data_IF_805889771662
#
_entry.id   IF_805889771662
#
_cell.length_a   1.000
_cell.length_b   1.000
_cell.length_c   1.000
_cell.angle_alpha   90.00
_cell.angle_beta   90.00
_cell.angle_gamma   90.00
#
_symmetry.space_group_name_H-M   'P 1'
#
loop_
_entity.id
_entity.type
_entity.pdbx_description
1 polymer ?
#
# COMPACT_ATOMS: atom_id res chain seq x y z
N UNK A 1 -11.99 -18.74 -3.80
CA UNK A 1 -10.29 -18.31 -4.11
C UNK A 1 -9.18 -18.48 -3.67
N UNK A 2 -8.35 -19.71 -4.43
CA UNK A 2 -7.08 -19.68 -3.68
C UNK A 2 -5.63 -18.72 -3.97
N UNK A 3 -5.58 -18.03 -3.19
CA UNK A 3 -4.43 -16.98 -3.08
C UNK A 3 -2.93 -17.47 -2.63
N UNK A 4 -2.08 -17.57 -3.78
CA UNK A 4 -0.84 -17.31 -3.55
C UNK A 4 0.37 -15.97 -3.10
N UNK A 5 0.72 -15.98 -2.15
CA UNK A 5 1.82 -14.41 -2.09
C UNK A 5 3.64 -15.12 -2.43
N UNK A 6 3.87 -14.41 -3.42
CA UNK A 6 5.43 -14.57 -3.86
C UNK A 6 6.36 -13.42 -4.05
N UNK A 7 7.48 -13.89 -3.65
CA UNK A 7 8.77 -13.00 -3.72
C UNK A 7 9.83 -13.71 -4.93
N UNK A 8 10.06 -12.76 -6.06
CA UNK A 8 11.39 -13.58 -6.53
C UNK A 8 12.67 -12.92 -6.69
N UNK A 9 13.48 -13.25 -5.57
CA UNK A 9 14.64 -12.19 -5.43
C UNK A 9 16.00 -12.60 -4.93
N UNK A 10 17.09 -11.72 -5.40
CA UNK A 10 18.10 -12.14 -4.83
C UNK A 10 18.60 -12.69 -3.49
N UNK A 11 19.00 -13.61 -3.07
CA UNK A 11 19.46 -14.43 -1.58
C UNK A 11 19.93 -13.38 -1.00
N UNK A 12 20.09 -13.07 0.40
CA UNK A 12 21.44 -12.59 1.25
C UNK A 12 22.40 -13.26 1.19
N UNK A 13 22.30 -14.42 1.21
CA UNK A 13 23.12 -15.65 1.33
C UNK A 13 23.92 -15.84 0.20
N UNK A 14 25.08 -15.61 -0.26
CA UNK A 14 25.78 -16.59 -1.07
C UNK A 14 26.10 -17.86 -1.26
N UNK A 15 26.02 -19.05 -2.17
CA UNK A 15 26.63 -20.52 -1.72
C UNK A 15 27.79 -20.02 -1.51
N UNK A 16 28.20 -21.59 -1.17
CA UNK A 16 29.49 -22.00 -0.45
C UNK A 16 30.63 -21.52 -1.97
N UNK A 17 29.86 -20.71 -3.28
CA UNK A 17 31.21 -20.73 -4.07
C UNK A 17 31.21 -19.35 -4.69
N UNK A 18 30.37 -18.29 -3.26
CA UNK A 18 30.49 -17.14 -3.59
C UNK A 18 28.88 -16.86 -4.68
N UNK A 19 28.30 -17.74 -5.30
CA UNK A 19 27.71 -17.33 -6.66
C UNK A 19 26.28 -16.42 -6.23
N UNK A 20 25.92 -15.54 -6.87
CA UNK A 20 25.07 -14.95 -6.74
C UNK A 20 23.69 -15.87 -6.76
N UNK A 21 23.01 -16.55 -6.23
CA UNK A 21 21.67 -16.92 -6.02
C UNK A 21 20.30 -16.21 -6.16
N UNK A 22 19.29 -16.48 -6.90
CA UNK A 22 17.79 -15.79 -6.68
C UNK A 22 17.23 -17.01 -6.09
N UNK A 23 15.89 -16.49 -4.90
CA UNK A 23 15.14 -17.62 -4.51
C UNK A 23 14.00 -17.08 -4.78
N UNK A 24 12.85 -17.97 -5.23
CA UNK A 24 11.78 -17.67 -5.21
C UNK A 24 10.79 -18.50 -3.48
N UNK A 25 10.15 -17.41 -3.01
CA UNK A 25 9.13 -18.18 -2.05
C UNK A 25 7.72 -18.08 -2.90
N UNK A 26 7.33 -18.91 -2.40
CA UNK A 26 5.41 -19.18 -2.84
C UNK A 26 5.17 -19.49 -1.08
N UNK A 27 3.55 -18.71 -0.80
CA UNK A 27 2.73 -19.18 0.52
C UNK A 27 1.50 -18.80 0.33
N UNK A 28 1.03 -19.78 1.12
CA UNK A 28 -0.55 -19.29 1.02
C UNK A 28 -0.52 -18.36 2.22
N UNK A 29 -1.84 -17.41 2.17
CA UNK A 29 -1.69 -16.43 3.43
C UNK A 29 -1.82 -17.44 5.14
N UNK A 30 -2.63 -18.51 5.22
CA UNK A 30 -2.12 -19.36 6.40
C UNK A 30 -0.90 -19.84 6.49
N UNK A 31 0.43 -19.92 5.73
CA UNK A 31 1.11 -20.64 5.88
C UNK A 31 1.15 -21.91 5.98
N UNK A 32 -0.01 -22.71 5.48
CA UNK A 32 0.25 -24.22 5.41
C UNK A 32 0.19 -24.54 3.68
N UNK A 33 0.99 -23.76 3.18
CA UNK A 33 1.37 -24.32 2.12
C UNK A 33 2.95 -22.97 1.74
N UNK A 34 3.89 -24.11 1.87
CA UNK A 34 5.49 -22.70 1.44
C UNK A 34 6.26 -23.31 0.39
N UNK A 35 6.39 -22.49 -0.30
CA UNK A 35 7.74 -23.81 -1.43
C UNK A 35 8.46 -22.65 -1.81
N UNK A 36 9.87 -23.19 -1.97
CA UNK A 36 10.87 -22.45 -1.92
C UNK A 36 12.06 -22.98 -3.03
N UNK A 37 12.59 -22.49 -4.11
CA UNK A 37 13.68 -22.95 -5.06
C UNK A 37 14.50 -21.82 -5.25
N UNK A 38 15.44 -22.22 -5.65
CA UNK A 38 16.49 -21.71 -5.72
C UNK A 38 17.23 -21.62 -7.37
N UNK A 39 18.01 -20.74 -7.81
CA UNK A 39 18.63 -20.48 -9.31
C UNK A 39 20.12 -19.79 -9.30
N UNK A 40 20.77 -19.61 -10.79
CA UNK A 40 21.61 -18.86 -10.34
C UNK A 40 21.11 -17.50 -11.19
N UNK A 41 21.93 -16.77 -11.03
CA UNK A 41 21.26 -15.12 -11.90
C UNK A 41 21.06 -16.00 -13.28
N UNK A 42 22.20 -16.36 -14.21
CA UNK A 42 22.03 -16.57 -15.57
C UNK A 42 20.41 -17.69 -15.66
N UNK A 43 19.93 -17.76 -14.52
CA UNK A 43 18.79 -18.76 -14.58
C UNK A 43 17.68 -17.91 -14.50
N UNK A 44 17.68 -16.79 -13.67
CA UNK A 44 16.38 -16.47 -12.84
C UNK A 44 16.01 -15.57 -14.48
N UNK A 45 14.69 -15.98 -14.97
CA UNK A 45 13.87 -15.19 -15.57
C UNK A 45 12.29 -15.65 -15.88
N UNK A 46 11.25 -15.71 -16.78
CA UNK A 46 9.92 -16.10 -16.37
C UNK A 46 9.92 -17.43 -16.89
N UNK A 47 10.38 -17.91 -17.74
CA UNK A 47 10.79 -19.77 -18.02
C UNK A 47 10.94 -20.33 -16.52
N UNK A 48 12.03 -19.97 -16.00
CA UNK A 48 12.18 -20.69 -14.84
C UNK A 48 11.16 -20.39 -13.74
N UNK A 49 10.44 -19.15 -13.33
CA UNK A 49 9.60 -19.45 -12.41
C UNK A 49 8.01 -19.80 -12.98
N UNK A 50 7.93 -19.83 -14.14
CA UNK A 50 6.76 -20.40 -14.76
C UNK A 50 6.77 -22.03 -14.29
N UNK A 51 8.02 -22.62 -14.66
CA UNK A 51 8.56 -24.28 -14.02
C UNK A 51 8.50 -24.54 -12.87
N UNK A 52 8.81 -23.42 -11.47
CA UNK A 52 8.38 -23.67 -10.52
C UNK A 52 7.14 -23.50 -10.08
N UNK A 53 6.43 -22.54 -10.94
CA UNK A 53 5.04 -22.28 -9.84
C UNK A 53 4.22 -23.54 -10.73
N UNK A 54 4.48 -24.40 -11.53
CA UNK A 54 3.80 -25.70 -12.14
C UNK A 54 4.51 -26.50 -10.96
N UNK A 55 5.84 -26.70 -10.63
CA UNK A 55 6.07 -27.86 -9.68
C UNK A 55 5.74 -27.64 -8.44
N UNK A 56 5.07 -26.35 -7.83
CA UNK A 56 5.07 -26.27 -6.68
C UNK A 56 3.12 -26.76 -6.18
N UNK A 57 2.14 -26.58 -7.68
CA UNK A 57 1.14 -26.19 -7.71
C UNK A 57 0.47 -27.72 -8.18
N UNK A 58 1.38 -28.56 -8.52
CA UNK A 58 0.94 -30.20 -9.23
C UNK A 58 0.09 -29.37 -10.00
N UNK A 59 -1.34 -30.37 -9.85
CA UNK A 59 -2.77 -30.29 -11.01
C UNK A 59 -3.28 -28.58 -10.27
N UNK A 60 -2.71 -28.29 -9.26
CA UNK A 60 -3.95 -27.19 -8.16
C UNK A 60 -3.08 -25.63 -8.57
N UNK A 61 -3.85 -25.17 -9.55
CA UNK A 61 -2.89 -23.94 -9.61
C UNK A 61 -3.56 -22.70 -8.41
N UNK A 62 -3.09 -21.94 -8.34
CA UNK A 62 -4.00 -20.45 -7.75
C UNK A 62 -4.91 -19.85 -8.65
N UNK A 63 -5.72 -19.18 -7.99
CA UNK A 63 -6.64 -18.54 -8.98
C UNK A 63 -5.88 -17.24 -8.88
N UNK A 64 -5.10 -16.71 -8.12
CA UNK A 64 -3.82 -15.40 -8.01
C UNK A 64 -2.99 -15.21 -7.23
N UNK A 65 -1.99 -15.26 -7.82
CA UNK A 65 -0.48 -14.84 -6.83
C UNK A 65 -0.49 -13.01 -6.71
N UNK A 66 -0.41 -13.15 -5.27
CA UNK A 66 -0.10 -11.54 -4.71
C UNK A 66 1.44 -11.25 -4.58
N UNK A 67 2.10 -9.84 -5.22
CA UNK A 67 3.17 -10.17 -5.45
C UNK A 67 3.52 -8.49 -4.42
N UNK A 68 4.61 -8.26 -3.24
CA UNK A 68 4.46 -7.00 -2.69
C UNK A 68 6.26 -5.73 -3.43
N UNK A 69 6.69 -7.19 -4.11
CA UNK A 69 8.25 -6.48 -4.67
C UNK A 69 8.17 -6.07 -6.03
N UNK A 70 8.04 -4.89 -6.45
CA UNK A 70 8.21 -4.21 -7.68
C UNK A 70 9.43 -5.02 -8.37
N UNK A 71 10.44 -5.27 -8.08
CA UNK A 71 11.64 -6.00 -8.53
C UNK A 71 11.34 -7.38 -8.77
N UNK A 72 10.21 -7.93 -8.70
CA UNK A 72 9.70 -9.62 -9.06
C UNK A 72 8.51 -9.30 -9.84
N UNK A 73 7.89 -8.00 -9.69
CA UNK A 73 6.36 -8.64 -10.25
C UNK A 73 6.60 -8.75 -11.74
N UNK A 74 7.52 -8.11 -12.35
CA UNK A 74 7.20 -8.28 -13.95
C UNK A 74 7.58 -9.78 -14.61
N UNK A 75 8.14 -10.00 -13.33
CA UNK A 75 8.91 -12.12 -14.27
C UNK A 75 7.80 -12.70 -13.92
N UNK A 76 7.28 -12.69 -12.22
CA UNK A 76 6.15 -13.80 -12.01
C UNK A 76 4.39 -13.25 -12.67
N UNK A 77 4.41 -11.92 -12.84
CA UNK A 77 3.66 -11.52 -13.89
C UNK A 77 4.07 -12.75 -15.19
N UNK A 78 4.87 -12.40 -15.84
CA UNK A 78 4.70 -12.92 -17.86
C UNK A 78 5.16 -14.90 -17.04
N UNK A 79 5.26 -14.82 -16.20
CA UNK A 79 5.04 -16.48 -15.79
C UNK A 79 3.98 -16.73 -15.19
N UNK A 80 2.60 -15.90 -14.96
CA UNK A 80 1.39 -16.47 -14.22
C UNK A 80 0.72 -16.33 -15.67
N UNK A 81 0.85 -15.17 -16.54
CA UNK A 81 0.24 -14.95 -18.09
C UNK A 81 0.73 -16.33 -18.72
N UNK A 82 1.80 -17.15 -18.36
CA UNK A 82 2.08 -18.38 -19.31
C UNK A 82 1.22 -19.40 -18.47
N UNK A 83 0.44 -18.93 -17.18
CA UNK A 83 -0.18 -20.44 -16.82
C UNK A 83 -2.21 -19.98 -16.36
N UNK A 84 -2.31 -18.85 -17.19
CA UNK A 84 -3.51 -18.59 -16.85
C UNK A 84 -4.18 -17.61 -15.60
N UNK A 85 -2.73 -17.65 -14.88
CA UNK A 85 -2.86 -17.01 -13.62
C UNK A 85 -2.55 -16.01 -13.18
N UNK A 86 -4.07 -15.14 -12.51
CA UNK A 86 -3.87 -13.59 -12.34
C UNK A 86 -2.59 -13.28 -11.31
N UNK A 87 -2.08 -12.10 -11.51
CA UNK A 87 -0.68 -11.98 -10.76
C UNK A 87 -0.86 -10.13 -10.85
N UNK A 88 -1.31 -9.98 -9.37
CA UNK A 88 -1.98 -8.85 -8.59
C UNK A 88 -0.42 -8.28 -7.60
N UNK A 89 -0.03 -7.06 -7.76
CA UNK A 89 0.52 -6.20 -7.15
C UNK A 89 -0.20 -6.14 -5.46
N UNK A 90 0.41 -6.32 -4.96
CA UNK A 90 -0.65 -6.24 -3.64
C UNK A 90 1.01 -5.74 -2.16
N UNK A 91 1.04 -4.69 -1.63
CA UNK A 91 1.61 -4.75 -0.63
C UNK A 91 1.28 -5.79 0.68
N UNK A 92 -0.13 -6.05 0.90
CA UNK A 92 -0.34 -6.73 1.98
C UNK A 92 -0.40 -8.26 1.83
N UNK A 93 0.92 -8.64 1.66
CA UNK A 93 1.57 -9.88 1.61
C UNK A 93 2.51 -10.20 3.07
N UNK A 94 1.46 -10.05 4.08
CA UNK A 94 1.88 -10.52 5.60
C UNK A 94 2.65 -11.96 5.49
N UNK A 95 1.97 -13.14 5.50
CA UNK A 95 2.24 -14.06 5.77
C UNK A 95 3.90 -14.68 4.76
N UNK A 96 3.98 -14.27 3.75
CA UNK A 96 4.99 -14.39 2.70
C UNK A 96 6.20 -12.70 3.68
N UNK A 97 5.80 -11.93 3.91
CA UNK A 97 6.23 -11.07 4.68
C UNK A 97 7.25 -11.35 6.27
N UNK A 98 6.26 -12.08 6.78
CA UNK A 98 7.01 -12.63 8.05
C UNK A 98 8.00 -13.64 7.81
N UNK A 99 7.59 -14.29 6.89
CA UNK A 99 8.73 -15.93 5.60
C UNK A 99 10.02 -14.90 5.85
N UNK A 100 9.76 -14.13 4.62
CA UNK A 100 11.06 -13.03 4.47
C UNK A 100 12.19 -12.76 5.68
N UNK A 101 11.40 -12.29 6.54
CA UNK A 101 11.58 -11.76 8.17
C UNK A 101 12.80 -12.97 8.63
N UNK A 102 12.10 -14.53 8.88
CA UNK A 102 12.52 -15.12 9.17
C UNK A 102 14.12 -15.50 8.55
N UNK A 103 13.71 -15.24 7.70
CA UNK A 103 15.09 -15.89 5.92
C UNK A 103 15.74 -14.69 6.10
N UNK A 104 15.80 -13.28 7.11
CA UNK A 104 16.56 -12.27 7.00
C UNK A 104 16.48 -11.41 5.50
N UNK A 105 15.60 -11.72 4.56
CA UNK A 105 15.58 -11.15 3.40
C UNK A 105 15.23 -9.19 3.63
N UNK A 106 15.54 -8.48 3.38
CA UNK A 106 15.06 -6.98 3.06
C UNK A 106 13.96 -6.92 2.49
N UNK A 107 12.88 -6.51 3.39
CA UNK A 107 11.31 -6.17 3.07
C UNK A 107 11.20 -4.95 2.58
N UNK A 108 12.12 -3.81 3.05
CA UNK A 108 12.15 -1.79 2.05
C UNK A 108 11.90 -2.31 0.51
N UNK A 109 10.81 -1.74 0.43
CA UNK A 109 10.97 -1.03 -1.01
C UNK A 109 11.83 0.15 -1.09
N UNK A 110 12.13 0.24 -2.11
CA UNK A 110 12.51 1.64 -2.96
C UNK A 110 11.30 2.61 -3.08
N UNK A 111 11.86 3.89 -2.45
CA UNK A 111 10.99 5.36 -2.73
C UNK A 111 11.63 6.00 -3.29
N UNK A 112 11.06 5.73 -4.79
CA UNK A 112 11.29 6.94 -5.85
C UNK A 112 11.06 8.28 -5.78
N UNK A 113 12.12 9.18 -6.08
CA UNK A 113 11.27 10.75 -5.99
C UNK A 113 9.87 10.82 -6.31
N UNK A 114 8.99 11.61 -5.75
CA UNK A 114 7.72 11.98 -5.73
C UNK A 114 7.24 12.48 -7.34
N UNK A 115 6.64 12.33 -7.76
CA UNK A 115 5.85 13.52 -9.02
C UNK A 115 4.76 14.32 -8.73
N UNK A 116 4.31 15.20 -9.40
CA UNK A 116 3.47 15.96 -9.29
C UNK A 116 2.18 15.51 -9.83
N UNK A 117 0.86 15.45 -9.24
CA UNK A 117 -0.98 14.86 -9.42
C UNK A 117 -0.35 15.67 -10.52
N UNK A 118 -1.43 14.73 -11.59
CA UNK A 118 -1.92 15.37 -12.65
C UNK A 118 -2.91 16.62 -12.03
N UNK A 119 -2.81 17.45 -12.77
CA UNK A 119 -4.13 19.17 -12.82
C UNK A 119 -5.18 18.83 -12.95
N UNK A 120 -5.48 17.45 -13.74
CA UNK A 120 -7.08 17.17 -13.70
C UNK A 120 -7.68 16.40 -12.96
N UNK A 121 -6.49 16.00 -11.26
CA UNK A 121 -6.98 15.65 -10.26
C UNK A 121 -6.61 16.41 -8.97
N UNK A 122 -6.45 17.35 -9.47
CA UNK A 122 -6.32 18.06 -7.99
C UNK A 122 -7.68 18.50 -7.51
N UNK A 123 -7.16 19.41 -5.99
CA UNK A 123 -8.18 19.40 -5.42
C UNK A 123 -8.45 21.35 -5.21
N UNK A 124 -9.49 21.79 -5.40
CA UNK A 124 -9.85 23.23 -5.00
C UNK A 124 -9.43 23.49 -3.93
N UNK A 125 -9.64 22.87 -3.15
CA UNK A 125 -8.76 23.12 -1.70
C UNK A 125 -8.80 22.00 -1.04
N UNK A 126 -7.22 21.72 0.16
CA UNK A 126 -7.56 20.92 1.22
C UNK A 126 -6.82 21.68 2.46
N UNK A 127 -7.25 20.38 3.64
CA UNK A 127 -6.50 20.95 4.95
C UNK A 127 -6.58 19.69 6.02
N UNK A 128 -5.75 20.20 7.00
CA UNK A 128 -5.30 18.82 7.89
C UNK A 128 -7.05 19.06 8.60
N UNK A 129 -7.60 17.41 8.94
CA UNK A 129 -8.45 17.13 10.16
C UNK A 129 -7.80 16.43 11.21
N UNK A 130 -8.85 15.98 12.11
CA UNK A 130 -8.43 15.05 13.07
C UNK A 130 -10.01 14.47 13.59
N UNK A 131 -10.26 13.02 13.54
CA UNK A 131 -10.79 12.65 14.26
C UNK A 131 -10.70 11.46 15.23
N UNK A 132 -11.32 11.40 16.27
CA UNK A 132 -11.06 10.88 17.41
C UNK A 132 -11.79 9.51 17.07
N UNK A 133 -10.69 8.42 16.70
CA UNK A 133 -11.09 6.77 17.13
C UNK A 133 -12.01 6.05 17.35
N UNK A 134 -12.57 6.75 18.05
CA UNK A 134 -14.14 6.01 18.31
C UNK A 134 -15.25 6.70 17.69
N UNK A 135 -14.69 7.78 16.77
CA UNK A 135 -15.70 8.16 15.34
C UNK A 135 -16.00 7.90 14.55
N UNK A 136 -14.46 6.83 13.92
CA UNK A 136 -14.84 6.29 12.71
C UNK A 136 -16.18 5.36 12.27
N UNK A 137 -16.33 4.56 13.23
CA UNK A 137 -17.76 3.68 13.10
C UNK A 137 -18.74 4.75 12.77
N UNK A 138 -18.65 5.47 14.17
CA UNK A 138 -20.44 6.02 13.70
C UNK A 138 -20.41 7.32 13.11
N UNK A 139 -19.07 8.08 11.86
CA UNK A 139 -19.64 8.78 11.17
C UNK A 139 -19.04 8.28 9.88
N UNK A 140 -18.64 6.90 9.81
CA UNK A 140 -18.41 6.66 8.09
C UNK A 140 -19.31 5.84 7.08
N UNK A 141 -19.78 4.47 8.91
CA UNK A 141 -20.39 3.60 8.30
C UNK A 141 -21.70 3.43 7.77
N UNK A 142 -22.21 4.29 9.00
CA UNK A 142 -23.90 5.05 8.44
C UNK A 142 -23.83 5.73 7.51
N UNK A 143 -22.81 6.97 6.92
CA UNK A 143 -22.91 7.05 5.82
C UNK A 143 -22.92 7.46 4.59
N UNK A 144 -23.63 7.05 3.54
CA UNK A 144 -23.52 6.75 2.16
C UNK A 144 -22.24 8.00 1.24
N UNK A 145 -21.17 7.08 1.62
CA UNK A 145 -19.89 7.01 0.98
C UNK A 145 -19.50 6.66 -0.13
N UNK A 146 -19.30 6.69 -1.79
CA UNK A 146 -19.53 6.29 -2.79
C UNK A 146 -18.68 5.02 -2.55
N UNK A 147 -17.10 5.49 -2.22
CA UNK A 147 -16.12 5.22 -2.13
C UNK A 147 -15.48 4.94 -0.99
N UNK A 148 -15.14 3.84 -0.17
CA UNK A 148 -15.61 3.31 1.43
C UNK A 148 -14.16 2.30 1.19
N UNK A 149 -12.93 2.71 1.96
CA UNK A 149 -11.87 1.71 1.86
C UNK A 149 -11.64 1.95 3.84
N UNK A 150 -12.27 1.52 4.19
CA UNK A 150 -11.86 1.02 5.82
C UNK A 150 -11.75 -0.51 6.34
N UNK A 151 -10.67 -0.71 5.53
CA UNK A 151 -10.05 -2.25 6.15
C UNK A 151 -10.85 -2.49 7.53
N UNK A 152 -11.45 -4.16 8.12
CA UNK A 152 -11.98 -4.05 9.72
C UNK A 152 -10.34 -4.17 10.39
N UNK A 153 -9.11 -4.82 10.18
CA UNK A 153 -7.98 -5.17 10.79
C UNK A 153 -7.39 -3.72 11.08
N UNK A 154 -7.33 -2.18 10.08
CA UNK A 154 -7.24 -1.31 10.65
C UNK A 154 -8.13 -0.52 11.40
N UNK A 155 -9.21 -1.15 11.79
CA UNK A 155 -10.35 0.41 12.55
C UNK A 155 -9.53 0.24 13.49
N UNK A 156 -9.90 0.91 14.66
CA UNK A 156 -8.69 1.85 15.58
C UNK A 156 -9.28 0.64 16.88
N UNK A 157 -10.33 0.14 16.84
CA UNK A 157 -10.31 -1.21 18.12
C UNK A 157 -9.51 -2.18 17.88
N UNK A 158 -9.24 -2.51 16.64
CA UNK A 158 -8.59 -3.84 16.33
C UNK A 158 -7.01 -3.49 16.41
N UNK A 159 -6.49 -2.39 16.72
CA UNK A 159 -5.27 -1.71 16.79
C UNK A 159 -5.14 -1.96 18.14
N UNK A 160 -6.20 -1.69 19.05
CA UNK A 160 -5.92 -1.27 20.38
C UNK A 160 -6.01 0.39 20.59
N UNK A 161 -6.56 1.06 19.95
CA UNK A 161 -6.27 2.83 20.23
C UNK A 161 -7.64 2.98 20.92
N UNK A 162 -7.29 4.20 21.89
CA UNK A 162 -8.15 4.63 22.64
C UNK A 162 -8.98 5.04 21.90
N UNK A 163 -10.78 5.18 21.92
CA UNK A 163 -11.59 5.60 21.47
C UNK A 163 -10.97 7.22 21.46
N UNK A 164 -10.67 7.88 22.46
CA UNK A 164 -10.54 9.13 22.83
C UNK A 164 -9.09 9.99 22.12
N UNK A 165 -8.29 9.12 21.25
CA UNK A 165 -7.17 8.88 20.68
C UNK A 165 -7.25 10.02 19.34
N UNK A 166 -7.06 10.92 18.96
CA UNK A 166 -6.77 11.60 17.66
C UNK A 166 -6.12 10.88 16.62
N UNK A 167 -7.09 10.52 15.55
CA UNK A 167 -6.04 10.53 14.15
C UNK A 167 -6.61 11.48 13.79
N UNK A 168 -5.09 11.66 12.92
CA UNK A 168 -5.15 12.56 12.12
C UNK A 168 -5.53 12.22 10.52
N UNK A 169 -6.07 13.42 9.57
CA UNK A 169 -6.08 13.00 8.66
C UNK A 169 -6.69 14.36 7.50
N UNK A 170 -6.55 14.26 5.97
CA UNK A 170 -6.42 15.15 5.47
C UNK A 170 -7.68 15.30 4.36
N UNK A 171 -8.68 16.19 4.33
CA UNK A 171 -9.70 16.68 3.69
C UNK A 171 -9.30 17.03 2.35
N UNK A 172 -10.22 16.76 1.67
CA UNK A 172 -9.66 17.29 0.03
C UNK A 172 -11.20 17.62 -0.47
N UNK A 173 -11.00 19.28 -1.08
CA UNK A 173 -12.49 19.48 -1.61
C UNK A 173 -11.82 19.48 -2.68
N UNK A 174 -12.91 18.69 -3.14
CA UNK A 174 -12.45 18.35 -4.87
C UNK A 174 -14.08 19.13 -5.88
N UNK A 175 -14.71 19.62 -5.07
CA UNK A 175 -15.76 20.25 -6.17
C UNK A 175 -16.54 19.42 -7.07
N UNK A 176 -16.57 20.01 -8.23
CA UNK A 176 -17.04 18.75 -9.47
C UNK A 176 -16.41 17.87 -10.04
N UNK A 177 -14.91 17.58 -9.23
CA UNK A 177 -14.10 16.68 -9.97
C UNK A 177 -13.77 15.97 -8.85
N UNK A 178 -14.47 16.00 -7.26
CA UNK A 178 -14.42 15.20 -6.28
C UNK A 178 -14.55 13.43 -6.72
N UNK A 179 -15.71 13.52 -7.16
CA UNK A 179 -15.47 11.68 -8.01
C UNK A 179 -14.65 11.29 -8.79
N UNK A 180 -14.01 11.85 -9.62
CA UNK A 180 -12.86 11.71 -10.12
C UNK A 180 -11.57 10.95 -9.49
N UNK A 181 -11.02 12.12 -8.83
CA UNK A 181 -10.36 11.94 -7.59
C UNK A 181 -10.52 10.35 -7.07
N UNK A 182 -11.75 10.41 -5.89
CA UNK A 182 -11.74 9.90 -5.44
C UNK A 182 -12.17 8.39 -6.36
N UNK A 183 -12.52 7.97 -7.70
CA UNK A 183 -12.02 6.90 -8.53
C UNK A 183 -10.59 6.50 -8.86
N UNK A 184 -9.77 7.78 -9.06
CA UNK A 184 -8.31 7.05 -9.31
C UNK A 184 -7.76 7.14 -7.85
N UNK A 185 -8.29 7.85 -6.77
CA UNK A 185 -7.28 7.40 -5.54
C UNK A 185 -8.05 5.75 -5.45
N UNK A 186 -9.05 5.40 -5.49
CA UNK A 186 -9.40 3.99 -5.52
C UNK A 186 -8.70 3.06 -6.45
N UNK A 187 -8.44 3.54 -7.40
CA UNK A 187 -7.87 2.80 -8.82
C UNK A 187 -5.92 2.50 -8.37
N UNK A 188 -5.40 4.04 -7.66
CA UNK A 188 -3.73 3.71 -7.51
C UNK A 188 -3.46 3.00 -5.93
N UNK A 189 -4.82 2.86 -5.26
CA UNK A 189 -4.43 1.95 -3.96
C UNK A 189 -3.75 2.88 -3.07
N UNK A 190 -4.38 4.23 -2.17
CA UNK A 190 -3.75 4.70 -1.32
C UNK A 190 -2.74 4.04 -0.44
N UNK A 191 -1.87 4.35 0.23
CA UNK A 191 -1.12 3.41 1.28
C UNK A 191 -0.70 4.25 1.81
N UNK A 192 -0.38 5.48 2.21
CA UNK A 192 -0.02 6.47 3.40
C UNK A 192 0.29 8.50 2.53
N UNK A 193 -0.28 8.94 3.51
CA UNK A 193 0.20 10.18 3.40
C UNK A 193 0.94 11.11 4.11
N UNK A 194 1.90 11.76 3.52
CA UNK A 194 3.20 11.82 4.63
C UNK A 194 3.45 13.41 4.04
N UNK A 195 4.09 14.00 5.33
CA UNK A 195 4.37 15.60 5.42
C UNK A 195 6.15 15.05 5.00
N UNK A 196 7.06 15.91 3.88
CA UNK A 196 7.81 15.99 3.82
C UNK A 196 8.53 17.10 3.76
N UNK A 197 9.77 17.53 4.63
CA UNK A 197 9.90 18.97 4.84
C UNK A 197 10.63 19.31 3.60
N UNK A 198 10.36 20.47 3.16
CA UNK A 198 11.09 20.89 1.97
C UNK A 198 10.90 22.89 1.90
N UNK A 199 11.43 23.22 0.60
CA UNK A 199 11.58 24.71 0.17
C UNK A 199 10.89 24.50 -1.42
N UNK A 200 9.61 24.35 -1.76
CA UNK A 200 8.44 24.42 -0.92
C UNK A 200 8.44 22.94 0.22
N UNK A 201 7.45 22.75 1.49
CA UNK A 201 7.03 21.70 2.25
C UNK A 201 5.88 20.79 1.07
N UNK A 202 6.22 19.75 1.34
CA UNK A 202 4.89 19.09 0.34
C UNK A 202 4.42 17.93 0.84
N UNK A 203 3.38 17.52 0.94
CA UNK A 203 2.39 15.91 1.12
C UNK A 203 2.20 15.17 -0.17
N UNK A 204 2.90 14.28 0.39
CA UNK A 204 3.22 12.80 -0.23
C UNK A 204 2.07 11.74 0.01
N UNK A 205 1.29 11.69 -1.26
CA UNK A 205 0.58 10.40 -1.31
C UNK A 205 1.37 9.42 -1.53
N UNK A 206 1.60 8.10 -1.07
CA UNK A 206 2.08 6.49 -1.23
C UNK A 206 1.08 6.23 -2.08
N UNK A 207 0.88 5.24 -3.18
CA UNK A 207 0.51 4.16 -3.31
C UNK A 207 0.61 2.72 -3.95
N UNK A 208 -0.20 1.93 -4.39
CA UNK A 208 0.52 0.98 -5.49
C UNK A 208 1.36 0.37 -4.51
N UNK A 209 2.81 -0.31 -5.37
CA UNK A 209 3.90 -0.81 -4.71
C UNK A 209 4.74 0.30 -4.44
N UNK A 210 5.27 1.23 -5.48
CA UNK A 210 6.31 2.43 -5.00
C UNK A 210 5.98 3.82 -5.41
N UNK A 211 4.11 3.75 -5.86
CA UNK A 211 4.01 5.18 -6.77
C UNK A 211 3.94 6.26 -5.64
N UNK A 212 4.76 7.46 -6.10
CA UNK A 212 4.34 8.52 -4.92
C UNK A 212 4.29 10.00 -5.90
N UNK A 213 2.98 10.26 -5.36
CA UNK A 213 2.47 11.66 -5.84
C UNK A 213 2.73 12.72 -5.19
N UNK A 214 3.06 13.92 -5.53
CA UNK A 214 2.96 15.14 -4.58
C UNK A 214 1.40 16.21 -4.57
N UNK A 215 0.45 15.69 -3.57
CA UNK A 215 -1.00 16.08 -3.53
C UNK A 215 -0.99 17.65 -3.67
N UNK A 216 0.05 18.18 -3.10
CA UNK A 216 0.08 19.76 -2.64
C UNK A 216 1.50 19.90 -2.09
N UNK A 217 1.99 21.22 -2.33
CA UNK A 217 3.18 21.77 -2.03
C UNK A 217 2.75 23.47 -1.09
N UNK A 218 3.34 23.60 0.19
CA UNK A 218 3.24 24.62 0.33
C UNK A 218 4.57 25.39 1.07
N UNK A 219 4.68 26.83 1.22
CA UNK A 219 5.70 27.52 2.17
C UNK A 219 4.51 28.66 3.34
N UNK A 220 3.70 28.26 3.41
CA UNK A 220 3.08 28.97 4.59
C UNK A 220 3.49 28.30 6.11
N UNK A 221 4.45 29.36 7.12
CA UNK A 221 4.79 28.64 8.53
C UNK A 221 3.74 28.13 9.53
N UNK A 222 2.21 28.03 9.12
CA UNK A 222 1.03 27.83 9.79
C UNK A 222 0.73 26.61 9.35
N UNK A 223 0.72 26.19 7.79
CA UNK A 223 0.48 24.92 7.16
C UNK A 223 1.47 24.00 7.55
N UNK A 224 2.89 24.36 7.90
CA UNK A 224 3.72 24.21 7.59
C UNK A 224 3.64 23.21 9.35
N UNK A 225 3.70 23.84 10.66
CA UNK A 225 3.18 23.82 11.76
C UNK A 225 2.19 22.40 12.04
N UNK A 226 1.13 23.09 10.84
CA UNK A 226 0.27 21.77 11.38
C UNK A 226 0.32 20.59 10.39
N UNK A 227 1.28 20.73 9.70
CA UNK A 227 1.65 19.07 9.29
C UNK A 227 2.62 18.49 10.27
N UNK A 228 3.65 19.28 11.00
CA UNK A 228 4.42 18.53 12.01
C UNK A 228 3.34 17.93 13.11
N UNK A 229 1.97 18.70 13.64
CA UNK A 229 1.42 18.03 14.07
C UNK A 229 0.24 16.77 13.84
N UNK A 230 0.19 16.93 12.32
CA UNK A 230 -0.21 15.51 11.46
C UNK A 230 0.69 14.75 11.71
N UNK A 231 1.60 14.78 11.33
CA UNK A 231 3.11 13.29 11.78
C UNK A 231 3.01 13.03 12.86
N UNK A 232 2.93 14.11 14.07
CA UNK A 232 2.72 13.76 15.62
C UNK A 232 1.90 12.83 16.10
N UNK A 233 0.45 13.06 15.68
CA UNK A 233 -0.69 12.53 15.86
C UNK A 233 -0.62 11.08 15.43
N UNK A 234 -0.15 10.75 14.14
CA UNK A 234 -0.18 9.68 13.25
C UNK A 234 0.78 8.96 13.63
N UNK A 235 2.30 9.16 14.66
CA UNK A 235 3.00 8.39 15.42
C UNK A 235 1.90 7.98 16.62
N UNK A 236 1.85 9.24 17.51
CA UNK A 236 0.62 8.43 18.50
C UNK A 236 -0.17 7.12 18.24
N UNK A 237 -1.62 7.69 17.01
CA UNK A 237 -1.45 6.33 16.65
C UNK A 237 -1.44 5.26 15.64
N UNK A 238 0.21 4.92 15.66
CA UNK A 238 0.65 3.73 15.47
C UNK A 238 0.89 4.19 13.75
N UNK A 239 0.49 5.27 13.34
CA UNK A 239 0.28 5.60 11.48
C UNK A 239 -0.35 5.12 11.13
N UNK A 240 -1.64 5.04 12.03
CA UNK A 240 -3.34 5.42 11.71
C UNK A 240 -3.40 6.76 11.52
N UNK A 241 -3.84 6.57 10.01
CA UNK A 241 -4.61 8.00 9.50
C UNK A 241 -5.83 7.90 8.45
N UNK A 242 -6.19 9.29 7.74
CA UNK A 242 -7.04 8.46 7.06
C UNK A 242 -7.31 9.89 5.58
N UNK A 243 -7.61 9.48 4.73
CA UNK A 243 -7.75 10.22 3.48
C UNK A 243 -9.10 10.85 3.09
N UNK A 244 -10.16 11.80 3.36
CA UNK A 244 -11.36 12.17 3.04
C UNK A 244 -11.75 12.87 1.61
N UNK A 245 -12.30 12.62 0.63
CA UNK A 245 -12.70 13.62 -0.50
C UNK A 245 -14.11 13.78 -0.56
N UNK A 246 -14.48 15.12 -0.83
CA UNK A 246 -15.68 15.24 -1.13
C UNK A 246 -15.94 16.45 -1.37
N UNK A 247 -17.12 16.91 -2.33
CA UNK A 247 -17.20 18.33 -3.19
C UNK A 247 -16.74 19.43 -2.18
N UNK A 248 -17.55 20.06 -1.39
CA UNK A 248 -17.31 20.93 -0.48
C UNK A 248 -17.29 21.07 1.15
N UNK A 249 -17.24 21.96 1.55
CA UNK A 249 -17.38 21.74 3.41
C UNK A 249 -18.38 21.52 4.22
N UNK A 250 -19.86 21.57 3.33
CA UNK A 250 -21.09 21.47 4.35
C UNK A 250 -21.07 20.14 4.78
N UNK A 251 -20.48 19.52 4.74
CA UNK A 251 -20.19 17.65 5.51
C UNK A 251 -21.73 16.71 5.27
N UNK A 252 -22.37 17.31 3.92
CA UNK A 252 -23.52 16.50 3.56
C UNK A 252 -23.12 15.15 2.86
N UNK A 253 -22.32 15.87 1.71
CA UNK A 253 -22.22 14.78 0.55
C UNK A 253 -20.64 14.66 0.60
N UNK A 254 -20.41 13.12 0.66
CA UNK A 254 -18.85 12.41 0.34
C UNK A 254 -18.84 11.62 -0.89
N UNK A 255 -17.44 12.01 -1.42
CA UNK A 255 -17.33 11.34 -2.59
C UNK A 255 -16.29 10.05 -2.51
N UNK A 256 -15.24 9.77 -1.66
CA UNK A 256 -14.61 8.81 -1.30
C UNK A 256 -13.92 9.09 0.30
N UNK A 257 -13.93 7.97 0.92
CA UNK A 257 -13.15 7.97 2.56
C UNK A 257 -11.76 6.31 2.44
N UNK A 258 -10.87 7.04 2.91
CA UNK A 258 -10.00 5.91 3.24
C UNK A 258 -9.44 5.73 4.24
N UNK A 259 -9.39 4.49 5.05
CA UNK A 259 -8.12 4.49 6.22
C UNK A 259 -6.36 3.73 6.09
N UNK A 260 -6.18 4.26 6.55
CA UNK A 260 -5.11 4.46 6.00
C UNK A 260 -3.56 3.89 6.57
N UNK A 261 -2.70 3.31 6.88
CA UNK A 261 -1.63 2.83 7.72
C UNK A 261 -0.76 2.08 6.52
N UNK A 262 0.75 2.85 6.75
CA UNK A 262 1.94 2.24 6.23
C UNK A 262 2.06 0.61 6.45
N UNK A 263 2.33 -0.52 5.70
CA UNK A 263 2.93 -1.49 6.74
C UNK A 263 4.06 -1.19 7.05
N UNK A 264 4.83 -1.53 7.87
CA UNK A 264 6.07 -1.74 8.62
C UNK A 264 7.08 -3.44 8.03
#
# INVERSE_FOLDING_TARGET
MHIWQADFYRSPQQDASGQILWELLLCNPTRNFEYAATCPQSAANSDWVTTQLQLAAGENLPDVIQVFRPQSLSLIQAAGQNLGINVEPNRRTLALKQWLQEKQYPLSLDKPPPIPLPENLWGEEWRFATLQAGEFVDVFIERPIPILSMPEFLQPINLGLASTLPVPGIVIYGGRQSMRLAQWLASVRPVALNYIAGAPDGLVLEAGLIDRWIVATFEDSEVAAAAKVFEQRKQQSQGLHFLLVQPDDSGMTYSGFWLLRAEN
#
